data_IF_661945357215
#
_entry.id   IF_661945357215
#
_cell.length_a   1.000
_cell.length_b   1.000
_cell.length_c   1.000
_cell.angle_alpha   90.00
_cell.angle_beta   90.00
_cell.angle_gamma   90.00
#
_symmetry.space_group_name_H-M   'P 1'
#
loop_
_entity.id
_entity.type
_entity.pdbx_description
1 polymer ?
#
# COMPACT_ATOMS: atom_id res chain seq x y z
N UNK A 1 -21.61 -25.04 6.89
CA UNK A 1 -20.22 -24.61 6.53
C UNK A 1 -19.86 -23.53 5.99
N UNK A 2 -20.03 -22.15 6.60
CA UNK A 2 -19.57 -21.22 6.01
C UNK A 2 -18.30 -20.91 6.11
N UNK A 3 -17.49 -21.13 4.93
CA UNK A 3 -16.13 -21.47 4.40
C UNK A 3 -15.37 -20.67 5.14
N UNK A 4 -15.44 -19.31 4.74
CA UNK A 4 -15.29 -17.66 5.72
C UNK A 4 -15.79 -16.94 5.81
N UNK A 5 -15.66 -16.22 7.21
CA UNK A 5 -16.18 -14.92 7.43
C UNK A 5 -16.56 -13.99 6.37
N UNK A 6 -16.91 -12.82 6.55
CA UNK A 6 -17.18 -11.96 5.42
C UNK A 6 -16.23 -11.12 5.95
N UNK A 7 -16.12 -11.04 7.44
CA UNK A 7 -15.36 -10.04 7.62
C UNK A 7 -13.81 -10.13 7.60
N UNK A 8 -13.59 -11.60 7.15
CA UNK A 8 -12.45 -12.29 7.31
C UNK A 8 -11.57 -12.20 5.71
N UNK A 9 -12.96 -12.05 4.69
CA UNK A 9 -13.15 -11.78 3.70
C UNK A 9 -12.53 -10.20 3.22
N UNK A 10 -13.17 -9.58 3.81
CA UNK A 10 -12.87 -8.11 4.16
C UNK A 10 -11.49 -7.84 4.63
N UNK A 11 -10.52 -8.09 5.58
CA UNK A 11 -9.57 -8.63 6.18
C UNK A 11 -8.35 -9.07 5.30
N UNK A 12 -8.70 -9.81 4.63
CA UNK A 12 -7.87 -10.48 3.09
C UNK A 12 -7.69 -9.34 2.03
N UNK A 13 -9.20 -8.58 2.04
CA UNK A 13 -8.88 -7.78 0.66
C UNK A 13 -8.26 -6.78 0.93
N UNK A 14 -8.58 -5.59 2.23
CA UNK A 14 -7.68 -5.07 3.09
C UNK A 14 -6.10 -4.67 2.79
N UNK A 15 -6.11 -6.57 3.35
CA UNK A 15 -4.75 -6.70 3.65
C UNK A 15 -3.95 -6.79 2.33
N UNK A 16 -4.21 -7.35 0.90
CA UNK A 16 -3.63 -7.48 -0.29
C UNK A 16 -3.83 -5.67 -0.77
N UNK A 17 -4.66 -4.96 -0.71
CA UNK A 17 -4.72 -3.43 -1.28
C UNK A 17 -3.21 -2.72 -0.41
N UNK A 18 -3.44 -2.68 1.17
CA UNK A 18 -2.03 -2.50 1.38
C UNK A 18 -0.84 -2.72 1.43
N UNK A 19 -0.91 -4.13 1.12
CA UNK A 19 0.10 -5.04 0.66
C UNK A 19 1.04 -4.49 -0.86
N UNK A 20 0.49 -4.24 -1.88
CA UNK A 20 0.43 -3.76 -3.11
C UNK A 20 0.92 -1.77 -2.79
N UNK A 21 0.48 -1.57 -1.80
CA UNK A 21 0.90 0.16 -1.75
C UNK A 21 2.33 -0.42 -0.90
N UNK A 22 2.50 -0.71 0.47
CA UNK A 22 3.74 -0.88 1.19
C UNK A 22 4.62 -1.50 0.02
N UNK A 23 4.46 -2.42 -0.95
CA UNK A 23 5.21 -3.11 -2.26
C UNK A 23 5.88 -1.64 -2.47
N UNK A 24 5.19 -1.05 -3.11
CA UNK A 24 5.23 0.13 -3.93
C UNK A 24 6.09 1.17 -3.21
N UNK A 25 5.69 1.47 -2.20
CA UNK A 25 6.55 2.31 -1.12
C UNK A 25 7.63 1.95 -0.72
N UNK A 26 8.11 0.85 -0.47
CA UNK A 26 9.34 -0.04 -0.19
C UNK A 26 10.26 0.00 -1.48
N UNK A 27 9.77 -0.29 -2.89
CA UNK A 27 10.64 -0.50 -3.79
C UNK A 27 10.91 0.84 -4.26
N UNK A 28 10.63 1.94 -4.23
CA UNK A 28 10.89 3.52 -4.20
C UNK A 28 11.89 3.70 -3.39
N UNK A 29 11.55 3.58 -2.07
CA UNK A 29 12.48 3.90 -1.21
C UNK A 29 13.84 3.11 -1.56
N UNK A 30 13.80 1.50 -1.23
CA UNK A 30 15.13 0.37 -1.27
C UNK A 30 15.61 0.76 -2.50
N UNK A 31 15.20 0.97 -3.62
CA UNK A 31 15.72 0.87 -5.10
C UNK A 31 16.23 2.74 -5.56
N UNK A 32 16.08 3.25 -5.00
CA UNK A 32 15.91 4.91 -5.56
C UNK A 32 16.38 5.89 -4.85
N UNK A 33 16.24 5.14 -3.17
CA UNK A 33 16.48 6.18 -2.19
C UNK A 33 15.75 7.47 -1.64
N UNK A 34 14.23 7.54 -2.50
CA UNK A 34 13.87 8.32 -1.64
C UNK A 34 12.25 7.89 -1.55
N UNK A 35 11.71 8.11 -0.37
CA UNK A 35 10.54 7.85 0.41
C UNK A 35 9.29 8.66 -0.55
N UNK A 36 7.98 7.77 -0.80
CA UNK A 36 7.40 8.46 -1.85
C UNK A 36 6.07 8.58 -0.76
N UNK A 37 6.13 9.81 -0.30
CA UNK A 37 4.85 9.93 0.88
C UNK A 37 3.58 9.75 -0.12
N UNK A 38 3.54 10.07 -1.54
CA UNK A 38 2.37 10.27 -1.53
C UNK A 38 1.52 8.99 -2.58
N UNK A 39 2.39 7.92 -2.46
CA UNK A 39 1.83 6.71 -2.23
C UNK A 39 0.25 5.99 -2.30
N UNK A 40 -0.09 6.62 -1.22
CA UNK A 40 -1.91 6.42 -0.88
C UNK A 40 -2.89 7.13 -1.65
N UNK A 41 -2.40 8.35 -2.00
CA UNK A 41 -2.39 9.46 -3.31
C UNK A 41 -2.78 8.59 -4.74
N UNK A 42 -1.29 7.70 -4.90
CA UNK A 42 -1.54 7.03 -5.86
C UNK A 42 -2.54 5.79 -6.32
N UNK A 43 -3.14 5.35 -5.17
CA UNK A 43 -4.43 4.53 -4.73
C UNK A 43 -5.49 5.58 -5.04
N UNK A 44 -5.42 6.63 -4.70
CA UNK A 44 -6.71 7.29 -4.74
C UNK A 44 -6.89 7.73 -6.19
N UNK A 45 -5.71 8.08 -6.95
CA UNK A 45 -6.12 8.09 -8.18
C UNK A 45 -6.13 6.87 -9.03
N UNK A 46 -5.78 5.78 -8.87
CA UNK A 46 -6.17 4.64 -9.21
C UNK A 46 -7.83 4.70 -8.89
N UNK A 47 -8.43 4.62 -7.82
CA UNK A 47 -10.19 4.67 -7.46
C UNK A 47 -10.77 5.68 -8.30
N UNK A 48 -10.15 6.88 -8.88
CA UNK A 48 -10.36 7.80 -9.63
C UNK A 48 -10.47 7.43 -11.01
N UNK A 49 -9.67 6.86 -11.77
CA UNK A 49 -9.85 6.07 -13.14
C UNK A 49 -10.46 5.37 -13.25
N UNK A 50 -10.66 4.07 -11.66
CA UNK A 50 -11.91 2.95 -11.76
C UNK A 50 -12.92 4.18 -12.17
N UNK A 51 -13.60 4.66 -11.28
CA UNK A 51 -14.67 5.59 -11.32
C UNK A 51 -15.38 5.54 -12.64
N UNK A 52 -13.97 6.47 -13.55
CA UNK A 52 -14.39 7.08 -14.51
C UNK A 52 -14.73 5.85 -15.85
N UNK A 53 -13.68 4.80 -15.49
CA UNK A 53 -14.20 4.18 -16.08
C UNK A 53 -15.81 3.53 -16.49
N UNK A 54 -15.53 3.06 -14.88
CA UNK A 54 -17.06 2.17 -14.53
C UNK A 54 -18.44 3.10 -15.01
N UNK A 55 -18.32 4.57 -14.16
CA UNK A 55 -19.51 5.26 -14.20
C UNK A 55 -19.51 6.37 -15.42
N UNK A 56 -18.79 6.64 -16.37
CA UNK A 56 -18.72 7.75 -17.38
C UNK A 56 -18.41 6.39 -18.77
N UNK A 57 -17.50 5.68 -18.66
CA UNK A 57 -17.44 4.90 -20.04
C UNK A 57 -18.20 3.49 -19.68
N UNK A 58 -19.12 3.18 -18.84
CA UNK A 58 -19.89 1.84 -18.98
C UNK A 58 -18.75 0.77 -18.63
N UNK A 59 -17.71 0.71 -18.12
CA UNK A 59 -17.02 -0.60 -18.69
C UNK A 59 -17.43 -1.47 -16.95
N UNK A 60 -16.73 -2.51 -17.32
CA UNK A 60 -16.77 -3.82 -16.12
C UNK A 60 -15.40 -3.50 -14.88
N UNK A 61 -15.81 -3.04 -13.73
CA UNK A 61 -15.32 -2.69 -12.57
C UNK A 61 -13.56 -3.59 -12.93
N UNK A 62 -13.69 -4.94 -12.78
CA UNK A 62 -12.11 -5.65 -12.87
C UNK A 62 -11.22 -4.97 -14.43
N UNK A 63 -12.09 -4.44 -15.98
CA UNK A 63 -11.17 -3.82 -16.70
C UNK A 63 -10.61 -2.79 -16.42
N UNK A 64 -11.09 -2.29 -15.52
CA UNK A 64 -10.07 -0.84 -15.03
C UNK A 64 -9.30 -0.96 -14.25
N UNK A 65 -8.84 -2.20 -13.95
CA UNK A 65 -7.31 -2.43 -13.68
C UNK A 65 -6.34 -2.31 -14.41
N UNK A 66 -6.15 -2.39 -15.94
CA UNK A 66 -5.53 -2.36 -17.03
C UNK A 66 -4.97 -1.06 -17.37
N UNK A 67 -6.50 -0.10 -17.11
CA UNK A 67 -6.37 1.26 -17.01
C UNK A 67 -5.33 1.87 -15.68
N UNK A 68 -5.63 1.51 -14.83
CA UNK A 68 -4.71 1.77 -13.31
C UNK A 68 -3.34 1.59 -13.30
N UNK A 69 -3.39 0.24 -13.93
CA UNK A 69 -1.88 -0.13 -14.13
C UNK A 69 -1.16 1.18 -15.05
N UNK A 70 -1.80 1.05 -16.22
CA UNK A 70 -0.81 1.92 -17.42
C UNK A 70 -1.07 3.35 -17.07
N UNK A 71 -2.11 3.68 -16.68
CA UNK A 71 -2.26 5.59 -16.32
C UNK A 71 -1.54 5.81 -14.89
N UNK A 72 -1.69 4.89 -13.70
CA UNK A 72 -1.17 5.22 -12.74
C UNK A 72 0.55 4.76 -12.91
N UNK A 73 1.27 4.18 -14.01
CA UNK A 73 2.81 4.29 -14.04
C UNK A 73 3.11 5.06 -14.98
N UNK A 74 2.17 5.62 -15.82
CA UNK A 74 2.69 6.81 -16.44
C UNK A 74 2.52 8.02 -15.65
N UNK A 75 2.08 8.42 -14.86
CA UNK A 75 1.70 9.32 -13.74
C UNK A 75 2.49 9.36 -12.92
N UNK A 76 3.80 8.05 -12.19
CA UNK A 76 4.51 7.81 -11.74
C UNK A 76 5.75 7.58 -12.34
N UNK A 77 6.10 7.73 -13.96
CA UNK A 77 7.29 8.57 -14.75
C UNK A 77 7.03 10.04 -14.81
N UNK A 78 6.06 10.59 -15.16
CA UNK A 78 5.78 11.74 -14.86
C UNK A 78 6.41 12.64 -13.99
N UNK A 79 6.03 11.92 -13.01
CA UNK A 79 6.61 12.60 -11.71
C UNK A 79 8.10 12.42 -11.02
N UNK A 80 8.75 10.91 -11.82
CA UNK A 80 10.03 11.65 -11.87
C UNK A 80 10.69 11.83 -12.52
N UNK A 81 10.08 12.10 -14.21
CA UNK A 81 10.92 13.19 -14.59
C UNK A 81 10.99 14.44 -14.31
N UNK A 82 9.95 15.25 -13.77
CA UNK A 82 9.40 16.60 -13.80
C UNK A 82 9.82 16.87 -12.47
N UNK A 83 9.65 15.95 -10.90
CA UNK A 83 10.62 16.50 -9.91
C UNK A 83 11.40 15.64 -9.38
N UNK A 84 11.60 14.21 -9.54
CA UNK A 84 12.59 13.99 -8.62
C UNK A 84 13.79 13.84 -9.38
N UNK A 85 14.00 13.58 -10.63
CA UNK A 85 15.12 13.45 -11.43
C UNK A 85 15.97 15.19 -11.74
N UNK A 86 14.99 16.00 -11.67
CA UNK A 86 15.42 17.18 -11.33
C UNK A 86 15.95 17.45 -10.10
N UNK A 87 15.30 17.26 -9.27
CA UNK A 87 16.05 17.51 -7.73
C UNK A 87 17.30 16.75 -7.53
N UNK A 88 17.17 15.33 -7.89
CA UNK A 88 18.58 14.85 -8.00
C UNK A 88 19.96 15.40 -8.55
N UNK A 89 19.65 15.92 -9.94
CA UNK A 89 20.44 16.42 -10.63
C UNK A 89 20.90 17.82 -10.05
N UNK A 90 20.31 18.23 -9.09
CA UNK A 90 20.75 19.24 -8.05
C UNK A 90 21.31 18.98 -7.15
N UNK A 91 21.01 17.69 -7.06
CA UNK A 91 22.05 17.63 -5.32
C UNK A 91 21.17 17.39 -4.27
N UNK A 92 20.01 17.90 -4.38
CA UNK A 92 19.14 17.18 -2.99
C UNK A 92 19.33 16.56 -2.50
N UNK A 93 19.08 16.53 -1.02
CA UNK A 93 18.98 15.18 0.05
C UNK A 93 18.47 14.34 -0.36
N UNK A 94 18.35 13.47 0.74
CA UNK A 94 16.98 12.47 0.69
C UNK A 94 15.70 13.11 1.35
N UNK A 95 16.38 14.09 2.68
CA UNK A 95 15.06 14.80 3.33
C UNK A 95 14.41 15.93 2.41
N UNK A 96 15.22 16.21 1.70
CA UNK A 96 14.88 17.61 0.58
C UNK A 96 13.70 16.52 -0.32
N UNK A 97 14.27 15.63 -0.64
CA UNK A 97 13.24 14.92 -1.60
C UNK A 97 12.03 14.48 -1.12
N UNK A 98 11.90 14.07 0.35
CA UNK A 98 11.10 13.80 1.08
C UNK A 98 9.81 14.72 1.15
N UNK A 99 10.26 15.86 1.51
CA UNK A 99 9.66 17.02 1.38
C UNK A 99 9.15 17.55 0.48
N UNK A 100 9.81 17.15 -1.14
CA UNK A 100 9.22 17.33 -2.14
C UNK A 100 7.86 16.18 -2.30
N UNK A 101 8.28 15.30 -1.92
CA UNK A 101 6.55 14.01 -2.07
C UNK A 101 5.64 14.14 -1.30
N UNK A 102 5.16 15.02 -0.08
CA UNK A 102 4.77 15.63 0.63
C UNK A 102 4.01 16.55 -0.05
N UNK A 103 4.74 17.71 -0.39
CA UNK A 103 4.07 18.72 -1.10
C UNK A 103 3.33 17.90 -2.41
N UNK A 104 4.02 17.05 -3.03
CA UNK A 104 3.04 16.37 -4.08
C UNK A 104 2.23 15.90 -4.09
N UNK A 105 2.21 14.93 -2.20
CA UNK A 105 0.95 14.51 -2.28
C UNK A 105 -0.32 15.20 -2.02
N UNK A 106 -0.12 16.34 -0.87
CA UNK A 106 -0.91 17.75 -0.95
C UNK A 106 -1.52 18.14 -2.56
N UNK A 107 -0.81 18.52 -3.19
CA UNK A 107 -0.87 19.06 -4.86
C UNK A 107 -1.96 17.64 -5.36
N UNK A 108 -1.82 16.35 -5.30
CA UNK A 108 -2.42 15.44 -6.33
C UNK A 108 -4.01 15.21 -5.48
N UNK A 109 -3.95 15.55 -4.08
CA UNK A 109 -5.08 15.31 -2.93
C UNK A 109 -6.11 16.81 -3.80
N UNK A 110 -5.32 18.07 -4.26
CA UNK A 110 -6.42 18.84 -4.47
C UNK A 110 -6.43 18.86 -6.01
N UNK A 111 -5.92 18.20 -6.52
CA UNK A 111 -6.38 17.82 -8.16
C UNK A 111 -7.51 17.04 -8.21
N UNK A 112 -6.82 15.89 -7.45
CA UNK A 112 -8.38 14.99 -7.31
C UNK A 112 -9.81 15.42 -6.51
N UNK A 113 -9.26 16.38 -5.87
CA UNK A 113 -10.64 16.98 -5.32
C UNK A 113 -11.53 18.26 -6.52
N UNK A 114 -10.70 18.55 -7.34
CA UNK A 114 -11.18 19.25 -8.19
C UNK A 114 -12.12 18.21 -9.00
N UNK A 115 -11.17 17.08 -9.67
CA UNK A 115 -11.85 16.37 -10.22
C UNK A 115 -13.11 15.50 -10.26
N UNK A 116 -13.08 15.96 -8.89
CA UNK A 116 -14.27 14.99 -8.27
C UNK A 116 -15.22 15.91 -8.52
N UNK A 117 -14.85 17.44 -8.11
CA UNK A 117 -16.17 18.58 -8.17
C UNK A 117 -16.54 18.63 -9.54
N UNK A 118 -15.19 18.23 -10.33
CA UNK A 118 -16.05 18.31 -12.21
C UNK A 118 -16.86 17.07 -12.37
N UNK A 119 -16.76 15.87 -11.59
CA UNK A 119 -17.59 14.98 -12.22
C UNK A 119 -18.93 14.88 -11.27
N UNK A 120 -18.92 15.40 -10.09
CA UNK A 120 -19.96 15.79 -9.51
C UNK A 120 -21.39 17.11 -10.28
N UNK A 121 -20.48 17.95 -10.69
CA UNK A 121 -20.78 19.16 -11.40
C UNK A 121 -21.39 19.10 -13.09
N UNK A 122 -20.39 18.50 -13.75
CA UNK A 122 -20.67 18.20 -15.27
C UNK A 122 -21.36 16.82 -15.49
N UNK A 123 -21.18 15.63 -14.86
CA UNK A 123 -21.75 14.28 -15.03
C UNK A 123 -22.85 14.24 -14.03
N UNK A 124 -23.20 14.75 -13.25
CA UNK A 124 -24.03 14.98 -12.12
C UNK A 124 -24.76 13.44 -11.68
N UNK A 125 -22.63 13.11 -11.47
CA UNK A 125 -22.70 11.69 -10.59
C UNK A 125 -22.41 12.07 -9.20
N UNK A 126 -22.65 11.06 -8.06
CA UNK A 126 -21.87 11.13 -6.82
C UNK A 126 -20.81 10.94 -6.70
N UNK A 127 -19.50 11.87 -6.91
CA UNK A 127 -18.22 11.02 -7.40
C UNK A 127 -17.39 11.50 -6.10
N UNK A 128 -18.45 12.02 -4.85
CA UNK A 128 -18.04 11.91 -3.27
C UNK A 128 -18.75 10.82 -2.52
N UNK A 129 -17.87 9.66 -1.62
CA UNK A 129 -18.89 8.56 -0.86
C UNK A 129 -19.43 7.91 -1.49
N UNK A 130 -18.87 7.08 -2.58
CA UNK A 130 -19.67 6.34 -3.15
C UNK A 130 -18.68 4.76 -3.18
N UNK A 131 -19.98 4.09 -3.59
CA UNK A 131 -19.20 2.38 -3.26
C UNK A 131 -19.49 1.76 -4.62
N UNK A 132 -18.77 0.57 -5.12
CA UNK A 132 -19.00 -0.40 -6.03
C UNK A 132 -19.49 -1.65 -5.57
N UNK A 133 -20.21 -1.55 -4.68
CA UNK A 133 -20.17 -3.32 -3.49
C UNK A 133 -21.03 -3.53 -4.71
N UNK A 134 -21.92 -2.77 -5.17
CA UNK A 134 -22.75 -3.21 -6.58
C UNK A 134 -22.77 -3.72 -7.94
N UNK A 135 -21.70 -3.47 -8.01
CA UNK A 135 -20.50 -3.72 -9.49
C UNK A 135 -19.65 -4.77 -9.19
N UNK A 136 -19.85 -5.68 -8.22
CA UNK A 136 -19.19 -6.76 -7.69
C UNK A 136 -20.12 -8.10 -7.90
N UNK A 137 -19.73 -9.10 -8.44
CA UNK A 137 -20.15 -10.51 -9.10
C UNK A 137 -20.01 -11.40 -7.19
N UNK A 138 -20.99 -12.08 -7.15
CA UNK A 138 -20.77 -13.11 -6.47
C UNK A 138 -20.99 -14.75 -6.86
N UNK A 139 -19.66 -15.49 -6.37
CA UNK A 139 -19.85 -16.42 -6.69
C UNK A 139 -19.41 -17.72 -5.70
N UNK A 140 -20.19 -18.45 -5.10
CA UNK A 140 -20.68 -19.67 -3.93
C UNK A 140 -20.43 -18.79 -3.10
N UNK A 141 -20.97 -17.72 -2.65
CA UNK A 141 -20.57 -16.84 -1.42
C UNK A 141 -19.35 -16.56 -0.95
N UNK A 142 -18.31 -16.73 -2.14
CA UNK A 142 -17.34 -15.58 -1.80
C UNK A 142 -17.48 -14.08 -2.65
N UNK A 143 -17.28 -13.23 -2.18
CA UNK A 143 -17.37 -11.42 -3.18
C UNK A 143 -16.01 -11.99 -3.99
N UNK A 144 -16.78 -11.37 -4.98
CA UNK A 144 -15.76 -11.11 -6.50
C UNK A 144 -14.42 -10.26 -6.40
N UNK A 145 -14.67 -9.43 -5.71
CA UNK A 145 -12.93 -8.83 -5.13
C UNK A 145 -12.09 -9.12 -4.36
N UNK A 146 -12.87 -10.11 -3.40
CA UNK A 146 -11.98 -11.12 -2.43
C UNK A 146 -11.19 -11.98 -3.60
N UNK A 147 -11.76 -12.96 -4.48
CA UNK A 147 -10.67 -13.93 -5.71
C UNK A 147 -10.00 -12.90 -6.62
N UNK A 148 -10.21 -11.66 -7.56
CA UNK A 148 -9.84 -11.19 -8.41
C UNK A 148 -8.21 -10.37 -7.24
N UNK A 149 -8.86 -9.99 -6.14
CA UNK A 149 -7.57 -8.55 -5.28
C UNK A 149 -6.54 -9.89 -4.51
N UNK A 150 -7.17 -11.01 -4.99
CA UNK A 150 -6.27 -11.99 -3.66
C UNK A 150 -5.10 -12.74 -4.95
N UNK A 151 -5.85 -13.00 -6.26
CA UNK A 151 -5.08 -13.78 -7.56
C UNK A 151 -4.70 -12.89 -7.85
N UNK A 152 -4.64 -11.72 -8.18
CA UNK A 152 -4.03 -10.27 -8.34
C UNK A 152 -2.92 -10.20 -8.07
N UNK A 153 -2.77 -10.04 -7.03
CA UNK A 153 -1.79 -9.48 -5.18
C UNK A 153 -0.82 -11.03 -5.32
N UNK A 154 -0.90 -12.22 -5.56
CA UNK A 154 -0.61 -13.75 -5.85
C UNK A 154 0.21 -13.35 -6.89
N UNK A 155 -0.16 -12.66 -8.52
CA UNK A 155 0.05 -12.90 -9.26
C UNK A 155 1.20 -11.55 -9.62
N UNK A 156 1.03 -10.67 -8.73
CA UNK A 156 2.12 -9.49 -8.63
C UNK A 156 3.21 -9.89 -8.03
N UNK A 157 3.02 -10.41 -6.49
CA UNK A 157 4.11 -10.69 -6.07
C UNK A 157 5.22 -12.16 -6.56
N UNK A 158 4.58 -12.99 -7.36
CA UNK A 158 5.52 -14.14 -8.01
C UNK A 158 5.94 -12.93 -9.15
N UNK A 159 5.23 -12.09 -10.10
CA UNK A 159 6.11 -11.18 -11.10
C UNK A 159 7.22 -10.50 -10.14
N UNK A 160 7.34 -9.76 -9.51
CA UNK A 160 8.45 -9.03 -8.76
C UNK A 160 9.47 -10.01 -8.17
N UNK A 161 9.19 -10.83 -7.39
CA UNK A 161 10.20 -12.30 -6.96
C UNK A 161 10.85 -12.44 -8.30
N UNK A 162 10.61 -13.20 -9.65
CA UNK A 162 11.10 -13.64 -10.60
C UNK A 162 12.03 -12.15 -11.15
N UNK A 163 11.63 -11.32 -11.02
CA UNK A 163 11.90 -9.90 -11.58
C UNK A 163 13.42 -9.67 -11.11
N UNK A 164 13.05 -10.04 -9.60
CA UNK A 164 14.25 -9.63 -8.67
C UNK A 164 15.37 -10.37 -8.51
N UNK A 165 14.64 -11.83 -8.65
CA UNK A 165 15.94 -12.90 -8.58
C UNK A 165 16.36 -13.58 -9.57
N UNK A 166 15.59 -13.39 -10.64
CA UNK A 166 16.16 -14.11 -12.02
C UNK A 166 16.43 -13.46 -12.67
N UNK A 167 15.89 -12.23 -13.01
CA UNK A 167 16.52 -11.31 -14.02
C UNK A 167 17.60 -10.33 -14.53
N UNK A 168 17.83 -9.78 -15.20
CA UNK A 168 19.47 -8.82 -15.39
C UNK A 168 18.79 -7.46 -15.06
N UNK A 169 17.96 -7.48 -14.94
CA UNK A 169 16.85 -5.83 -14.38
C UNK A 169 16.90 -5.98 -13.20
N UNK A 170 16.88 -6.87 -12.35
CA UNK A 170 16.82 -6.90 -10.67
C UNK A 170 18.10 -6.81 -9.99
N UNK A 171 19.18 -7.82 -10.92
CA UNK A 171 20.55 -7.88 -10.43
C UNK A 171 20.68 -5.85 -10.57
N UNK A 172 20.46 -5.37 -11.84
CA UNK A 172 21.03 -3.76 -11.57
C UNK A 172 20.29 -3.06 -10.77
N UNK A 173 19.06 -3.14 -10.54
CA UNK A 173 18.10 -2.63 -9.44
C UNK A 173 18.83 -2.82 -7.97
N UNK A 174 19.60 -4.04 -7.69
CA UNK A 174 20.08 -4.52 -6.06
C UNK A 174 21.33 -3.53 -6.51
N UNK A 175 21.87 -3.14 -7.52
CA UNK A 175 23.57 -2.67 -7.49
C UNK A 175 23.40 -1.53 -7.12
N UNK A 176 22.16 -1.18 -8.08
CA UNK A 176 21.88 0.22 -7.71
C UNK A 176 20.98 0.48 -6.84
N UNK A 177 20.44 -0.04 -5.96
CA UNK A 177 20.28 -0.02 -4.77
C UNK A 177 20.98 0.44 -3.35
N UNK A 178 23.04 -0.20 -3.29
CA UNK A 178 23.52 0.11 -2.80
C UNK A 178 24.56 1.06 -2.63
N UNK A 179 24.60 1.31 -4.44
CA UNK A 179 25.81 2.65 -4.80
C UNK A 179 25.37 3.10 -5.80
N UNK A 180 24.60 4.33 -6.32
CA UNK A 180 24.20 4.18 -7.45
C UNK A 180 25.35 5.08 -8.55
N UNK A 181 26.60 5.60 -8.12
CA UNK A 181 27.54 6.40 -8.67
C UNK A 181 28.64 5.05 -8.88
N UNK A 182 28.75 3.86 -8.22
CA UNK A 182 29.60 2.64 -8.34
C UNK A 182 28.78 2.15 -9.54
N UNK A 183 27.10 1.96 -9.71
CA UNK A 183 26.72 1.01 -10.40
C UNK A 183 26.75 1.68 -11.97
N UNK A 184 26.63 3.37 -12.13
CA UNK A 184 27.13 3.99 -13.48
C UNK A 184 28.29 3.80 -13.80
N UNK A 185 29.49 3.54 -12.85
CA UNK A 185 30.65 3.25 -13.63
C UNK A 185 30.59 1.91 -14.17
N UNK A 186 29.83 0.98 -13.80
CA UNK A 186 30.05 -0.46 -14.24
C UNK A 186 29.21 -0.64 -15.10
N UNK A 187 29.03 0.77 -15.82
CA UNK A 187 27.91 0.66 -17.23
C UNK A 187 26.24 0.15 -17.11
N UNK A 188 26.01 0.45 -15.98
CA UNK A 188 24.30 0.40 -15.37
C UNK A 188 23.64 1.64 -15.83
N UNK A 189 22.98 1.65 -16.54
CA UNK A 189 21.53 2.83 -16.76
C UNK A 189 20.49 2.82 -15.99
N UNK A 190 21.30 4.00 -14.70
CA UNK A 190 20.43 4.01 -13.76
C UNK A 190 19.10 4.81 -13.68
N UNK A 191 18.75 5.61 -15.14
CA UNK A 191 18.13 6.50 -15.34
C UNK A 191 17.36 5.23 -15.80
N UNK A 192 17.05 4.45 -16.72
CA UNK A 192 16.55 3.84 -17.32
C UNK A 192 15.74 2.54 -15.60
N UNK A 193 16.52 2.39 -14.73
CA UNK A 193 15.90 1.65 -13.78
C UNK A 193 15.12 2.61 -12.76
N UNK A 194 15.52 3.95 -12.96
CA UNK A 194 14.82 4.90 -11.94
C UNK A 194 13.56 5.20 -12.60
N UNK A 195 13.36 4.70 -13.67
CA UNK A 195 11.94 5.15 -14.49
C UNK A 195 11.10 4.03 -14.31
N UNK A 196 11.80 2.46 -14.50
CA UNK A 196 10.94 1.20 -14.04
C UNK A 196 10.65 1.33 -12.85
N UNK A 197 11.52 1.79 -11.96
CA UNK A 197 11.04 1.66 -10.76
C UNK A 197 10.01 2.36 -10.34
N UNK A 198 10.24 3.99 -10.66
CA UNK A 198 8.67 4.85 -10.59
C UNK A 198 7.23 4.77 -11.30
N UNK A 199 7.80 3.98 -12.38
CA UNK A 199 6.18 3.08 -13.24
C UNK A 199 5.88 2.15 -12.21
N UNK A 200 6.39 1.06 -11.52
CA UNK A 200 6.17 0.53 -10.97
C UNK A 200 5.93 1.08 -9.59
N UNK A 201 6.06 2.29 -8.52
CA UNK A 201 5.82 2.49 -8.01
C UNK A 201 4.50 3.19 -7.89
N UNK A 202 3.81 3.52 -9.43
CA UNK A 202 2.38 4.46 -9.68
C UNK A 202 2.06 3.86 -10.24
N UNK A 203 2.41 2.31 -10.81
CA UNK A 203 1.28 1.33 -11.32
C UNK A 203 0.57 0.55 -10.28
N UNK A 204 1.49 0.31 -8.77
CA UNK A 204 0.50 -0.94 -8.19
C UNK A 204 -0.14 -0.06 -7.13
N UNK A 205 0.61 0.91 -6.73
CA UNK A 205 -0.80 1.87 -5.55
C UNK A 205 -2.23 1.81 -6.45
N UNK A 206 -1.92 2.42 -7.68
CA UNK A 206 -3.44 2.82 -8.53
C UNK A 206 -4.39 0.95 -8.84
N UNK A 207 -3.58 0.21 -9.12
CA UNK A 207 -4.29 -1.04 -9.31
C UNK A 207 -4.53 -1.42 -8.10
N UNK A 208 -4.22 -1.19 -6.86
CA UNK A 208 -4.58 -1.07 -5.48
C UNK A 208 -6.14 -0.97 -5.48
N UNK A 209 -5.83 0.43 -5.89
CA UNK A 209 -7.31 1.41 -5.73
C UNK A 209 -8.44 0.89 -6.20
N UNK A 210 -8.34 -0.09 -7.24
CA UNK A 210 -9.73 -0.67 -7.83
C UNK A 210 -10.74 -1.29 -7.04
N UNK A 211 -9.61 -1.84 -6.02
CA UNK A 211 -10.91 -3.18 -4.83
C UNK A 211 -10.64 -2.38 -4.19
N UNK A 212 -10.55 -1.01 -3.32
CA UNK A 212 -10.95 -0.15 -1.98
C UNK A 212 -12.65 -0.29 -2.17
N UNK A 213 -12.96 0.97 -3.30
CA UNK A 213 -14.18 1.22 -3.36
C UNK A 213 -15.84 0.19 -3.59
N UNK A 214 -15.26 -1.12 -3.73
CA UNK A 214 -15.71 -2.10 -3.35
C UNK A 214 -16.18 -2.59 -2.07
N UNK A 215 -15.49 -2.46 -0.98
CA UNK A 215 -16.11 -2.80 0.48
C UNK A 215 -15.81 -1.50 1.13
N UNK A 216 -15.44 -0.46 1.39
CA UNK A 216 -15.52 1.01 1.53
C UNK A 216 -15.74 2.11 0.86
N UNK A 217 -16.30 2.76 2.04
CA UNK A 217 -16.56 4.17 1.04
C UNK A 217 -15.61 4.83 0.53
N UNK A 218 -15.32 5.44 -0.56
CA UNK A 218 -14.16 6.53 -1.08
C UNK A 218 -14.34 7.64 -1.33
N UNK A 219 -14.10 8.51 -1.39
CA UNK A 219 -13.70 9.79 -1.00
C UNK A 219 -12.25 10.73 -1.46
N UNK A 220 -12.22 11.54 -2.48
CA UNK A 220 -10.93 12.05 -2.62
C UNK A 220 -9.68 12.19 -1.64
N UNK A 221 -10.17 11.92 -0.47
CA UNK A 221 -9.37 12.52 0.69
C UNK A 221 -8.96 11.38 1.58
N UNK A 222 -9.05 10.00 0.97
CA UNK A 222 -9.26 8.60 1.91
C UNK A 222 -7.88 8.66 1.31
N UNK A 223 -6.86 9.12 0.96
CA UNK A 223 -5.38 8.86 1.04
C UNK A 223 -4.48 8.90 2.36
N UNK A 224 -5.63 10.44 2.75
CA UNK A 224 -4.80 10.93 3.89
C UNK A 224 -4.92 9.71 5.71
N UNK A 225 -5.86 8.79 5.01
CA UNK A 225 -6.03 7.73 6.09
C UNK A 225 -5.36 6.08 5.52
N UNK A 226 -5.50 5.88 4.63
CA UNK A 226 -4.95 5.25 3.84
C UNK A 226 -3.16 5.15 4.37
N UNK A 227 -2.74 6.65 4.01
CA UNK A 227 -1.17 6.47 4.19
C UNK A 227 -0.84 6.16 5.29
N UNK A 228 -1.62 6.07 6.71
CA UNK A 228 -1.17 5.70 8.10
C UNK A 228 -0.91 4.11 7.81
N UNK A 229 -2.20 3.52 7.75
CA UNK A 229 -1.54 1.95 7.08
C UNK A 229 -0.88 1.50 6.63
N UNK A 230 -0.46 2.21 5.31
CA UNK A 230 0.76 1.63 4.44
C UNK A 230 1.91 1.83 5.04
N UNK A 231 1.97 3.32 6.07
CA UNK A 231 3.60 3.34 6.36
C UNK A 231 3.87 2.12 7.95
N UNK A 232 2.97 2.35 8.59
CA UNK A 232 2.30 0.96 9.68
C UNK A 232 3.09 -0.40 9.20
N UNK A 233 2.28 -0.49 8.22
CA UNK A 233 2.65 -1.90 7.17
C UNK A 233 4.42 -1.83 6.89
N UNK A 234 4.57 -0.71 6.58
CA UNK A 234 6.24 -0.41 5.93
C UNK A 234 7.45 -0.68 7.07
N UNK A 235 6.76 0.42 8.22
CA UNK A 235 7.65 -0.14 9.50
C UNK A 235 7.70 -1.24 10.12
N UNK A 236 6.26 -1.59 10.16
CA UNK A 236 6.08 -3.20 10.52
C UNK A 236 7.40 -4.31 10.31
N UNK A 237 6.77 -4.23 8.70
CA UNK A 237 7.74 -5.05 8.18
C UNK A 237 9.17 -5.19 8.05
N UNK A 238 9.49 -3.67 7.53
CA UNK A 238 10.97 -2.99 7.29
C UNK A 238 11.04 -2.92 5.61
N UNK A 239 11.82 -1.55 5.87
CA UNK A 239 11.89 -0.98 4.56
C UNK A 239 13.17 -1.76 3.48
N UNK A 240 13.51 -3.19 3.34
CA UNK A 240 14.09 -3.93 3.00
C UNK A 240 13.77 -4.82 1.64
N UNK A 241 12.75 -5.41 1.85
CA UNK A 241 12.38 -6.37 0.71
C UNK A 241 11.07 -6.24 0.60
N UNK A 242 10.56 -7.18 -0.37
CA UNK A 242 9.15 -6.97 -1.06
C UNK A 242 7.87 -8.00 0.03
N UNK A 243 9.01 -8.82 0.53
CA UNK A 243 8.10 -10.00 1.73
C UNK A 243 8.21 -8.97 2.83
N UNK A 244 8.70 -8.42 3.30
CA UNK A 244 8.99 -7.88 4.61
C UNK A 244 7.69 -6.69 4.19
N UNK A 245 7.79 -5.85 3.37
CA UNK A 245 6.57 -5.40 2.99
C UNK A 245 4.95 -5.69 3.28
N UNK A 246 4.84 -7.14 2.54
CA UNK A 246 3.56 -7.87 2.43
C UNK A 246 3.28 -8.58 3.87
N UNK A 247 4.35 -8.64 4.43
CA UNK A 247 4.34 -9.78 5.61
C UNK A 247 3.74 -8.28 6.86
N UNK A 248 3.89 -7.35 6.79
CA UNK A 248 3.91 -6.41 7.30
C UNK A 248 2.18 -5.88 7.57
N UNK A 249 2.26 -5.52 6.20
CA UNK A 249 0.70 -5.16 5.91
C UNK A 249 -0.38 -5.94 6.35
N UNK A 250 -0.01 -7.33 6.08
CA UNK A 250 -0.82 -8.43 6.55
C UNK A 250 -1.48 -8.44 7.87
N UNK A 251 -0.46 -8.06 8.53
CA UNK A 251 -0.73 -8.16 9.70
C UNK A 251 -1.46 -6.52 10.21
N UNK A 252 -0.76 -5.73 9.72
CA UNK A 252 -1.66 -4.88 10.09
C UNK A 252 -3.14 -4.61 9.65
N UNK A 253 -3.12 -4.92 8.66
CA UNK A 253 -4.87 -4.85 7.49
C UNK A 253 -5.70 -5.93 8.70
N UNK A 254 -5.21 -7.04 8.79
CA UNK A 254 -5.64 -8.09 9.40
C UNK A 254 -6.41 -7.73 10.98
N UNK A 255 -5.57 -6.84 11.29
CA UNK A 255 -5.19 -6.44 12.88
C UNK A 255 -6.10 -5.16 12.96
N UNK A 256 -6.47 -4.47 11.75
CA UNK A 256 -7.54 -2.96 11.87
C UNK A 256 -8.66 -3.80 11.77
N UNK A 257 -8.85 -4.64 10.45
CA UNK A 257 -10.60 -4.88 10.06
C UNK A 257 -11.07 -5.86 10.85
N UNK A 258 -10.42 -6.73 12.19
CA UNK A 258 -10.66 -7.50 12.79
C UNK A 258 -11.26 -6.98 14.14
N UNK A 259 -10.02 -6.23 14.48
CA UNK A 259 -10.15 -5.48 15.89
C UNK A 259 -11.36 -4.48 15.96
N UNK A 260 -11.38 -3.67 14.95
CA UNK A 260 -11.98 -2.59 14.70
C UNK A 260 -13.89 -2.68 15.41
N UNK A 261 -14.46 -4.15 14.75
CA UNK A 261 -15.60 -3.98 14.51
C UNK A 261 -15.94 -4.61 16.34
N UNK A 262 -14.48 -5.94 16.96
CA UNK A 262 -14.94 -5.97 17.62
C UNK A 262 -14.54 -4.90 18.74
N UNK A 263 -13.96 -3.72 18.86
CA UNK A 263 -13.95 -2.90 19.78
C UNK A 263 -15.24 -1.85 19.80
N UNK A 264 -15.60 -2.08 18.78
CA UNK A 264 -17.04 -0.92 18.30
C UNK A 264 -18.15 -1.50 18.91
N UNK A 265 -18.13 -2.90 19.29
CA UNK A 265 -18.87 -3.89 20.27
C UNK A 265 -19.60 -3.19 21.08
N UNK A 266 -18.31 -3.01 21.81
CA UNK A 266 -17.83 -2.40 23.23
C UNK A 266 -17.81 -0.88 23.74
N UNK A 267 -17.34 -0.45 23.03
CA UNK A 267 -17.00 1.30 23.02
C UNK A 267 -18.67 1.98 22.62
N UNK A 268 -19.15 1.36 21.21
CA UNK A 268 -20.16 1.67 20.60
C UNK A 268 -19.35 1.76 18.75
N UNK A 269 -20.82 2.08 18.22
CA UNK A 269 -19.92 2.12 16.06
C UNK A 269 -19.37 3.17 16.03
N UNK A 270 -19.21 4.51 16.92
CA UNK A 270 -18.95 6.02 16.73
C UNK A 270 -16.84 5.51 16.22
N UNK A 271 -16.12 4.30 16.52
CA UNK A 271 -15.10 4.02 16.24
C UNK A 271 -15.05 3.58 15.64
N UNK A 272 -15.47 3.41 14.14
CA UNK A 272 -15.48 2.31 12.81
C UNK A 272 -14.86 3.46 12.31
N UNK A 273 -15.38 4.42 11.66
CA UNK A 273 -14.55 5.46 10.88
C UNK A 273 -12.75 5.20 11.62
N UNK A 274 -12.95 5.63 12.71
CA UNK A 274 -11.24 5.61 13.40
C UNK A 274 -10.34 3.75 13.22
N UNK A 275 -10.69 3.59 12.23
CA UNK A 275 -9.65 2.28 11.94
C UNK A 275 -8.52 2.41 11.80
N UNK A 276 -7.64 3.24 11.09
CA UNK A 276 -6.43 3.79 11.02
C UNK A 276 -5.74 4.22 12.15
N UNK A 277 -6.48 4.27 13.28
CA UNK A 277 -5.69 4.08 14.40
C UNK A 277 -5.48 3.03 15.18
N UNK A 278 -5.56 2.16 14.83
CA UNK A 278 -5.02 0.53 15.00
C UNK A 278 -3.63 0.68 14.70
N UNK A 279 -3.93 1.19 13.29
CA UNK A 279 -2.23 1.10 12.45
C UNK A 279 -1.34 2.15 13.17
N UNK A 280 -2.18 3.16 13.80
CA UNK A 280 -1.01 4.04 13.93
C UNK A 280 -0.51 3.32 15.54
N UNK A 281 -1.10 2.83 16.23
CA UNK A 281 -1.05 2.39 17.54
C UNK A 281 0.19 0.88 17.76
N UNK A 282 -0.20 0.70 16.25
CA UNK A 282 1.43 -1.10 16.63
C UNK A 282 2.18 -0.27 15.47
N UNK A 283 2.38 0.70 14.90
CA UNK A 283 3.22 1.73 14.27
C UNK A 283 4.24 1.98 15.40
N UNK A 284 4.20 2.96 16.54
CA UNK A 284 4.07 3.66 17.32
C UNK A 284 4.61 2.23 18.17
N UNK A 285 4.11 1.65 18.88
CA UNK A 285 4.47 0.37 19.61
C UNK A 285 6.03 -0.42 18.81
N UNK A 286 5.82 -0.61 17.55
CA UNK A 286 6.68 -1.25 16.86
C UNK A 286 8.21 -0.31 16.81
N UNK A 287 7.77 0.91 16.38
CA UNK A 287 8.94 2.13 16.03
C UNK A 287 10.01 2.11 17.84
N UNK A 288 8.83 1.68 18.72
CA UNK A 288 9.96 1.76 20.35
C UNK A 288 10.06 0.58 20.77
N UNK A 289 9.96 -0.63 20.45
CA UNK A 289 10.14 -1.57 20.46
C UNK A 289 11.00 -2.17 19.61
N UNK A 290 10.81 -2.57 18.53
CA UNK A 290 11.81 -2.75 16.85
C UNK A 290 12.16 -1.79 15.92
N UNK A 291 13.20 -0.94 16.22
CA UNK A 291 13.22 0.32 15.69
C UNK A 291 13.53 -0.41 13.87
N UNK A 292 14.15 -1.37 13.58
CA UNK A 292 14.30 -1.86 12.30
C UNK A 292 13.34 -2.62 11.60
N UNK A 293 12.03 -2.46 12.70
CA UNK A 293 11.10 -3.52 12.15
C UNK A 293 11.11 -5.21 12.35
N UNK A 294 10.11 -6.06 12.01
CA UNK A 294 10.57 -7.95 11.98
C UNK A 294 11.73 -7.83 11.09
N UNK A 295 11.85 -7.37 9.91
CA UNK A 295 13.21 -7.89 9.11
C UNK A 295 14.81 -7.67 10.27
N UNK A 296 14.68 -6.77 11.59
CA UNK A 296 15.98 -6.35 12.10
C UNK A 296 15.55 -7.59 13.50
N UNK A 297 14.97 -8.28 13.16
CA UNK A 297 14.79 -9.40 14.46
C UNK A 297 15.41 -11.02 13.91
N UNK A 298 16.34 -11.02 14.76
CA UNK A 298 16.79 -12.64 15.21
C UNK A 298 16.05 -13.33 15.44
N UNK A 299 15.19 -14.29 14.56
CA UNK A 299 13.95 -14.91 14.63
C UNK A 299 14.14 -16.16 15.88
N UNK A 300 15.93 -16.28 16.08
CA UNK A 300 16.50 -17.25 16.87
C UNK A 300 15.80 -17.10 17.88
N UNK A 301 17.09 -15.85 18.72
CA UNK A 301 16.53 -15.36 20.02
C UNK A 301 15.26 -14.89 20.06
N UNK A 302 14.30 -14.51 19.31
CA UNK A 302 12.97 -13.61 19.44
C UNK A 302 12.19 -15.03 19.94
N UNK A 303 12.10 -16.02 19.22
CA UNK A 303 11.03 -17.34 19.43
C UNK A 303 12.02 -17.67 21.11
N UNK A 304 13.42 -17.75 21.52
CA UNK A 304 13.60 -17.83 23.35
C UNK A 304 12.85 -16.64 23.94
N UNK A 305 12.89 -15.23 23.74
CA UNK A 305 12.47 -14.63 24.20
C UNK A 305 10.90 -14.39 24.39
N UNK A 306 10.42 -14.32 23.06
CA UNK A 306 8.50 -14.54 23.19
C UNK A 306 8.13 -15.88 24.29
N UNK A 307 8.96 -17.10 24.45
CA UNK A 307 8.57 -18.35 25.01
C UNK A 307 9.14 -18.32 26.21
N UNK A 308 10.40 -17.54 26.62
CA UNK A 308 9.99 -16.98 28.28
C UNK A 308 9.01 -15.78 28.48
N UNK A 309 8.57 -14.74 27.78
CA UNK A 309 7.70 -14.07 27.84
C UNK A 309 6.12 -14.55 28.21
N UNK A 310 6.13 -15.23 27.53
CA UNK A 310 4.82 -16.27 27.82
C UNK A 310 4.44 -17.39 28.70
N UNK A 311 6.00 -18.16 29.28
CA UNK A 311 6.09 -18.88 30.48
C UNK A 311 6.52 -17.97 31.33
N UNK A 312 6.29 -16.53 31.81
CA UNK A 312 6.20 -15.88 32.88
C UNK A 312 5.16 -14.94 33.15
N UNK A 313 4.68 -14.64 31.94
CA UNK A 313 2.93 -14.48 31.81
C UNK A 313 1.90 -15.72 32.52
N UNK A 314 2.14 -17.30 32.04
CA UNK A 314 1.79 -18.37 32.47
C UNK A 314 2.36 -18.47 34.28
N UNK A 315 3.08 -18.20 34.70
CA UNK A 315 3.90 -18.01 36.03
C UNK A 315 2.96 -16.87 36.97
N UNK A 316 2.76 -15.78 36.17
CA UNK A 316 2.22 -14.88 36.82
C UNK A 316 0.40 -14.97 36.73
N UNK A 317 0.03 -15.65 36.10
CA UNK A 317 -1.37 -16.42 36.10
C UNK A 317 -1.27 -17.82 37.33
N UNK A 318 -0.45 -18.38 37.09
CA UNK A 318 -0.40 -19.72 39.19
C UNK A 318 -0.53 -19.10 40.41
N UNK A 319 -0.45 -17.73 40.29
CA UNK A 319 -0.66 -16.86 41.93
C UNK A 319 -2.22 -16.53 42.12
N UNK A 320 -3.43 -16.53 41.35
CA UNK A 320 -4.21 -16.44 41.78
C UNK A 320 -4.98 -17.62 41.53
N UNK A 321 -5.08 -18.42 42.66
CA UNK A 321 -5.58 -19.54 42.82
C UNK A 321 -5.72 -19.59 44.87
#
# INVERSE_FOLDING_TARGET
MELITPLLQNAIVFANIVSLMAISATLALSKTNVPNFAVATFGTIGIYITFTCVKIFGMPLYLSLLFCLVFGGIIGIIIYRLMIRPLRERGATREETMIATLGLDILLIALLNIYADYLTRVFKVMARDFTFSAYDFNIAGLNGVFIVSTLFFAAVLVLLHIIFTKTNLGIAMKAMGEDQSLAECQGVNTEILCLVTWFIAGALPAAAGVFFPVNWISNPTISLFIVVSVFASCVLGGFSTIYDAAAGSYIIAMAQVLLIPYLASIVGPWILPYGFLVALLIMIFTVIVFPRGLYGLPWNIVGERLLEFFDDMKRCWRFKK
#
